data_IF_104565586511
#
_entry.id   IF_104565586511
#
_cell.length_a   1.000
_cell.length_b   1.000
_cell.length_c   1.000
_cell.angle_alpha   90.00
_cell.angle_beta   90.00
_cell.angle_gamma   90.00
#
_symmetry.space_group_name_H-M   'P 1'
#
loop_
_entity.id
_entity.type
_entity.pdbx_description
1 polymer ?
#
# COMPACT_ATOMS: atom_id res chain seq x y z
N UNK A 1 -22.25 40.91 -8.17
CA UNK A 1 -23.14 39.84 -7.96
C UNK A 1 -23.84 38.94 -9.19
N UNK A 2 -23.60 39.29 -10.20
CA UNK A 2 -24.19 38.88 -11.54
C UNK A 2 -22.95 38.20 -11.99
N UNK A 3 -21.81 38.84 -12.15
CA UNK A 3 -20.64 37.85 -12.95
C UNK A 3 -19.96 36.92 -12.20
N UNK A 4 -20.38 36.67 -10.72
CA UNK A 4 -20.04 35.68 -9.86
C UNK A 4 -21.26 34.36 -9.70
N UNK A 5 -22.59 34.37 -10.07
CA UNK A 5 -23.28 33.93 -10.56
C UNK A 5 -22.72 32.93 -11.52
N UNK A 6 -22.44 34.23 -13.23
CA UNK A 6 -22.18 33.36 -14.14
C UNK A 6 -20.77 32.41 -14.05
N UNK A 7 -20.14 32.98 -12.98
CA UNK A 7 -19.27 31.76 -13.26
C UNK A 7 -19.07 30.45 -12.81
N UNK A 8 -19.94 30.61 -11.45
CA UNK A 8 -20.67 29.23 -11.14
C UNK A 8 -21.67 28.35 -11.84
N UNK A 9 -22.24 28.97 -12.89
CA UNK A 9 -23.19 28.49 -13.43
C UNK A 9 -22.39 27.30 -14.58
N UNK A 10 -21.37 28.48 -15.38
CA UNK A 10 -20.12 28.07 -15.88
C UNK A 10 -19.16 27.18 -15.35
N UNK A 11 -19.23 26.97 -14.70
CA UNK A 11 -18.00 25.97 -13.75
C UNK A 11 -19.06 24.55 -13.69
N UNK A 12 -20.17 24.61 -13.54
CA UNK A 12 -21.33 23.36 -13.44
C UNK A 12 -21.40 22.88 -14.59
N UNK A 13 -21.67 23.64 -15.85
CA UNK A 13 -21.55 23.21 -16.73
C UNK A 13 -20.60 22.08 -17.18
N UNK A 14 -18.92 22.31 -17.27
CA UNK A 14 -18.34 22.28 -16.96
C UNK A 14 -18.30 20.88 -16.81
N UNK A 15 -18.87 20.61 -15.79
CA UNK A 15 -18.41 19.40 -14.18
C UNK A 15 -19.56 18.66 -15.30
N UNK A 16 -20.55 18.85 -15.17
CA UNK A 16 -21.84 17.99 -16.29
C UNK A 16 -21.07 17.15 -17.23
N UNK A 17 -20.36 18.03 -18.44
CA UNK A 17 -19.86 17.46 -19.19
C UNK A 17 -18.94 16.23 -19.25
N UNK A 18 -18.06 16.43 -18.29
CA UNK A 18 -17.20 14.91 -17.99
C UNK A 18 -18.01 14.29 -17.15
N UNK A 19 -19.24 14.39 -16.63
CA UNK A 19 -19.70 13.23 -16.05
C UNK A 19 -20.66 12.16 -17.17
N UNK A 20 -21.26 13.10 -18.51
CA UNK A 20 -22.14 13.00 -19.61
C UNK A 20 -21.00 11.31 -20.18
N UNK A 21 -20.02 12.37 -20.45
CA UNK A 21 -18.93 11.35 -21.60
C UNK A 21 -18.80 9.93 -20.95
N UNK A 22 -18.00 10.19 -19.61
CA UNK A 22 -17.68 8.77 -18.46
C UNK A 22 -18.96 8.01 -18.95
N UNK A 23 -20.22 8.25 -18.75
CA UNK A 23 -21.46 7.79 -18.46
C UNK A 23 -21.49 6.56 -19.89
N UNK A 24 -21.75 7.33 -20.93
CA UNK A 24 -21.48 6.93 -22.35
C UNK A 24 -20.63 5.78 -22.60
N UNK A 25 -18.94 5.77 -22.05
CA UNK A 25 -18.41 5.25 -22.43
C UNK A 25 -18.66 3.86 -21.20
N UNK A 26 -18.66 4.03 -19.94
CA UNK A 26 -19.29 2.90 -19.11
C UNK A 26 -20.22 2.02 -19.81
N UNK A 27 -21.42 2.43 -20.69
CA UNK A 27 -22.56 1.37 -20.89
C UNK A 27 -22.18 1.58 -22.07
N UNK A 28 -21.01 1.50 -22.97
CA UNK A 28 -20.52 0.94 -24.03
C UNK A 28 -20.84 -0.71 -24.13
N UNK A 29 -20.48 -0.84 -24.91
CA UNK A 29 -20.64 -2.78 -25.34
C UNK A 29 -19.10 -2.88 -25.87
N UNK A 30 -18.37 -2.34 -26.55
CA UNK A 30 -17.31 -1.91 -26.98
C UNK A 30 -16.08 -1.67 -25.95
N UNK A 31 -15.47 -3.22 -25.51
CA UNK A 31 -14.61 -3.24 -24.47
C UNK A 31 -12.84 -2.16 -24.79
N UNK A 32 -12.71 -2.33 -25.69
CA UNK A 32 -11.94 -1.75 -26.55
C UNK A 32 -11.79 -0.20 -26.96
N UNK A 33 -12.53 0.39 -26.65
CA UNK A 33 -13.20 2.03 -27.12
C UNK A 33 -13.32 2.30 -25.06
N UNK A 34 -13.63 1.06 -24.31
CA UNK A 34 -13.11 1.33 -22.83
C UNK A 34 -12.22 1.38 -22.44
N UNK A 35 -11.40 0.61 -22.68
CA UNK A 35 -9.82 0.67 -22.88
C UNK A 35 -9.20 1.43 -22.79
N UNK A 36 -9.50 2.13 -24.47
CA UNK A 36 -8.30 3.37 -24.75
C UNK A 36 -9.26 4.23 -23.61
N UNK A 37 -10.67 4.68 -23.35
CA UNK A 37 -11.18 5.60 -22.56
C UNK A 37 -10.53 5.48 -21.02
N UNK A 38 -10.26 4.25 -20.85
CA UNK A 38 -9.77 4.11 -19.32
C UNK A 38 -8.25 4.81 -18.76
N UNK A 39 -7.81 4.42 -20.40
CA UNK A 39 -5.75 4.84 -20.52
C UNK A 39 -5.74 6.44 -20.39
N UNK A 40 -7.11 6.96 -21.38
CA UNK A 40 -6.80 8.34 -20.92
C UNK A 40 -7.10 8.91 -19.34
N UNK A 41 -7.92 8.26 -19.01
CA UNK A 41 -8.82 8.89 -17.88
C UNK A 41 -7.00 8.46 -16.49
N UNK A 42 -6.71 7.49 -17.20
CA UNK A 42 -5.16 7.42 -16.13
C UNK A 42 -3.86 8.88 -15.95
N UNK A 43 -3.86 8.35 -17.54
CA UNK A 43 -3.15 9.53 -17.71
C UNK A 43 -3.48 11.12 -17.77
N UNK A 44 -4.84 11.31 -17.17
CA UNK A 44 -5.29 12.90 -16.60
C UNK A 44 -5.25 12.94 -15.71
N UNK A 45 -4.92 11.49 -14.57
CA UNK A 45 -4.72 11.46 -12.75
C UNK A 45 -6.14 11.18 -12.52
N UNK A 46 -7.22 10.53 -13.61
CA UNK A 46 -8.65 10.25 -13.26
C UNK A 46 -8.90 8.97 -12.77
N UNK A 47 -8.11 8.36 -11.46
CA UNK A 47 -8.12 6.85 -11.34
C UNK A 47 -9.42 6.64 -11.12
N UNK A 48 -10.04 6.73 -10.47
CA UNK A 48 -11.19 6.47 -9.69
C UNK A 48 -12.17 5.89 -10.89
N UNK A 49 -12.23 6.71 -12.20
CA UNK A 49 -12.98 6.37 -13.20
C UNK A 49 -12.19 5.11 -14.24
N UNK A 50 -10.32 5.68 -13.83
CA UNK A 50 -9.81 4.45 -14.79
C UNK A 50 -10.31 2.70 -13.91
N UNK A 51 -10.30 2.70 -13.12
CA UNK A 51 -10.50 1.60 -12.12
C UNK A 51 -11.97 0.91 -11.95
N UNK A 52 -12.86 1.86 -12.30
CA UNK A 52 -14.52 1.51 -12.55
C UNK A 52 -14.32 0.88 -14.22
N UNK A 53 -13.64 1.14 -15.21
CA UNK A 53 -13.79 0.91 -16.29
C UNK A 53 -12.76 -0.34 -16.36
N UNK A 54 -11.49 -0.84 -16.17
CA UNK A 54 -10.80 -1.42 -15.82
C UNK A 54 -11.14 -2.57 -15.73
N UNK A 55 -11.25 -2.64 -14.35
CA UNK A 55 -12.50 -3.55 -13.44
C UNK A 55 -13.10 -4.74 -14.30
N UNK A 56 -13.91 -4.70 -14.96
CA UNK A 56 -14.68 -4.66 -15.99
C UNK A 56 -14.09 -5.14 -17.42
N UNK A 57 -13.00 -4.04 -18.04
CA UNK A 57 -12.42 -4.51 -19.52
C UNK A 57 -11.09 -5.91 -18.86
N UNK A 58 -10.66 -5.79 -18.00
CA UNK A 58 -9.33 -6.97 -17.47
C UNK A 58 -10.52 -8.22 -17.52
N UNK A 59 -11.54 -8.25 -17.16
CA UNK A 59 -12.51 -9.65 -17.41
C UNK A 59 -12.95 -10.03 -18.83
N UNK A 60 -13.23 -8.74 -19.89
CA UNK A 60 -13.51 -9.20 -20.89
C UNK A 60 -12.47 -9.16 -22.40
N UNK A 61 -11.25 -8.82 -21.37
CA UNK A 61 -9.74 -8.81 -22.69
C UNK A 61 -8.65 -10.20 -22.25
N UNK A 62 -9.15 -10.98 -21.37
CA UNK A 62 -8.47 -12.10 -21.16
C UNK A 62 -8.03 -12.94 -22.46
N UNK A 63 -6.90 -13.47 -22.94
CA UNK A 63 -6.58 -14.14 -23.91
C UNK A 63 -6.02 -13.13 -24.97
N UNK A 64 -6.04 -11.94 -24.59
CA UNK A 64 -6.02 -10.97 -25.83
C UNK A 64 -4.92 -10.28 -25.23
N UNK A 65 -3.80 -10.03 -26.38
CA UNK A 65 -2.29 -9.56 -26.62
C UNK A 65 -2.18 -8.18 -25.13
N UNK A 66 -3.55 -7.52 -24.76
CA UNK A 66 -3.72 -6.51 -23.92
C UNK A 66 -3.86 -7.38 -22.44
N UNK A 67 -4.42 -8.09 -22.87
CA UNK A 67 -4.57 -8.82 -21.63
C UNK A 67 -3.85 -8.84 -20.34
N UNK A 68 -2.38 -8.72 -20.58
CA UNK A 68 -1.51 -8.57 -19.37
C UNK A 68 -1.15 -6.95 -18.85
N UNK A 69 -1.09 -6.05 -20.09
CA UNK A 69 -1.04 -4.54 -19.94
C UNK A 69 -2.60 -4.04 -19.06
N UNK A 70 -3.74 -4.20 -19.27
CA UNK A 70 -4.63 -4.35 -18.58
C UNK A 70 -4.75 -4.65 -17.18
N UNK A 71 -4.26 -5.88 -16.99
CA UNK A 71 -4.30 -6.12 -15.06
C UNK A 71 -3.31 -5.34 -14.65
N UNK A 72 -2.15 -5.06 -14.85
CA UNK A 72 -0.79 -3.97 -14.44
C UNK A 72 -1.50 -2.71 -14.08
N UNK A 73 -2.14 -2.13 -15.65
CA UNK A 73 -2.86 -0.85 -15.48
C UNK A 73 -4.17 -0.58 -14.39
N UNK A 74 -5.10 -1.68 -14.04
CA UNK A 74 -5.45 -1.90 -13.47
C UNK A 74 -5.34 -1.56 -11.48
N UNK A 75 -4.11 -2.43 -11.69
CA UNK A 75 -3.23 -2.44 -10.28
C UNK A 75 -2.91 -1.04 -10.08
N UNK A 76 -2.54 -0.36 -10.99
CA UNK A 76 -1.72 1.18 -11.14
C UNK A 76 -2.38 2.17 -10.55
N UNK A 77 -3.64 1.89 -11.37
CA UNK A 77 -5.14 2.87 -11.20
C UNK A 77 -5.44 2.90 -9.75
N UNK A 78 -5.37 2.02 -8.90
CA UNK A 78 -5.76 1.51 -7.53
C UNK A 78 -5.07 2.12 -6.75
N UNK A 79 -3.48 1.74 -7.07
CA UNK A 79 -2.68 2.43 -6.48
C UNK A 79 -2.42 3.94 -6.12
N UNK A 80 -2.56 4.59 -6.92
CA UNK A 80 -2.82 6.07 -7.54
C UNK A 80 -3.99 6.49 -6.90
N UNK A 81 -5.19 5.78 -7.04
CA UNK A 81 -6.24 6.00 -6.27
C UNK A 81 -6.14 6.05 -4.75
N UNK A 82 -4.75 5.60 -4.01
CA UNK A 82 -4.61 5.49 -2.48
C UNK A 82 -5.63 4.44 -2.52
N UNK A 83 -5.97 3.24 -3.13
CA UNK A 83 -6.63 1.98 -2.18
C UNK A 83 -5.57 1.20 -2.53
N UNK A 84 -5.07 1.07 -1.75
CA UNK A 84 -3.65 0.37 -1.57
C UNK A 84 -4.06 -1.03 -1.27
N UNK A 85 -4.75 -1.59 -0.57
CA UNK A 85 -5.44 -2.98 -0.06
C UNK A 85 -5.82 -3.73 -1.66
N UNK A 86 -6.59 -2.90 -2.61
CA UNK A 86 -7.10 -3.54 -3.61
C UNK A 86 -5.69 -3.55 -4.45
N UNK A 87 -4.58 -2.97 -4.86
CA UNK A 87 -3.87 -2.85 -5.54
C UNK A 87 -2.81 -3.48 -5.19
N UNK A 88 -2.52 -4.13 -3.81
CA UNK A 88 -1.71 -4.85 -3.25
C UNK A 88 -2.12 -5.99 -3.97
N UNK A 89 -3.77 -6.51 -3.71
CA UNK A 89 -3.85 -7.58 -4.35
C UNK A 89 -4.00 -8.26 -6.05
N UNK A 90 -4.23 -6.51 -6.41
CA UNK A 90 -4.13 -7.05 -8.13
C UNK A 90 -2.59 -7.28 -8.60
N UNK A 91 -1.71 -6.38 -7.84
CA UNK A 91 -0.42 -6.65 -8.04
C UNK A 91 0.05 -8.59 -7.97
N UNK A 92 -0.93 -8.71 -6.66
CA UNK A 92 -0.39 -10.25 -6.39
C UNK A 92 -1.16 -10.97 -7.79
N UNK A 93 -2.22 -10.76 -7.78
CA UNK A 93 -2.78 -11.49 -9.27
C UNK A 93 -2.16 -11.29 -10.61
N UNK A 94 -1.41 -10.05 -11.17
CA UNK A 94 -0.61 -9.58 -11.86
C UNK A 94 0.47 -10.74 -12.10
N UNK A 95 1.28 -10.73 -10.83
CA UNK A 95 2.40 -12.04 -10.72
C UNK A 95 2.12 -13.33 -10.90
N UNK A 96 0.90 -13.44 -10.27
CA UNK A 96 0.53 -14.63 -10.28
C UNK A 96 0.12 -15.59 -11.69
N UNK A 97 -0.27 -14.55 -12.50
CA UNK A 97 -0.66 -14.55 -14.06
C UNK A 97 0.20 -14.82 -14.98
N UNK A 98 1.21 -13.42 -14.79
CA UNK A 98 2.14 -13.60 -15.84
C UNK A 98 3.61 -13.64 -14.70
N UNK A 99 4.34 -14.06 -14.29
CA UNK A 99 5.64 -14.29 -13.18
C UNK A 99 6.55 -14.12 -14.47
N UNK A 100 6.60 -14.25 -15.81
CA UNK A 100 7.71 -13.97 -17.14
C UNK A 100 7.35 -12.21 -17.39
N UNK A 101 5.78 -11.70 -17.35
CA UNK A 101 5.48 -10.46 -18.36
C UNK A 101 6.16 -9.17 -17.88
N UNK A 102 6.20 -8.21 -19.25
CA UNK A 102 6.97 -7.32 -19.07
C UNK A 102 7.29 -6.80 -17.53
N UNK A 103 6.00 -6.62 -16.45
CA UNK A 103 5.83 -5.97 -15.23
C UNK A 103 5.83 -6.58 -13.88
N UNK A 104 6.57 -8.02 -14.65
CA UNK A 104 6.68 -8.99 -13.35
C UNK A 104 7.88 -8.25 -12.08
N UNK A 105 8.63 -7.95 -12.61
CA UNK A 105 9.32 -7.08 -11.41
C UNK A 105 8.88 -5.91 -10.99
N UNK A 106 8.30 -4.88 -11.70
CA UNK A 106 7.67 -3.70 -11.09
C UNK A 106 5.84 -4.56 -10.08
N UNK A 107 5.60 -5.19 -10.66
CA UNK A 107 4.49 -5.68 -10.06
C UNK A 107 4.58 -6.15 -8.65
N UNK A 108 5.66 -6.90 -8.01
CA UNK A 108 6.07 -7.67 -7.46
C UNK A 108 6.71 -6.25 -6.37
N UNK A 109 7.43 -5.53 -7.09
CA UNK A 109 7.97 -4.48 -5.94
C UNK A 109 6.52 -3.80 -5.27
N UNK A 110 5.62 -3.30 -6.18
CA UNK A 110 4.31 -2.56 -6.21
C UNK A 110 3.27 -3.51 -5.17
N UNK A 111 3.43 -4.96 -4.94
CA UNK A 111 2.65 -5.46 -3.90
C UNK A 111 3.41 -4.57 -2.34
N UNK A 112 4.71 -4.71 -2.46
CA UNK A 112 5.36 -4.22 -0.88
C UNK A 112 5.07 -3.30 -0.97
N UNK A 113 5.07 -2.41 -1.85
CA UNK A 113 4.83 -0.65 -1.65
C UNK A 113 2.86 -0.29 -1.01
N UNK A 114 2.86 -1.17 -1.89
CA UNK A 114 0.80 -0.85 -1.30
C UNK A 114 0.73 -1.29 0.01
N UNK A 115 1.30 -2.84 0.55
CA UNK A 115 1.33 -3.19 1.73
C UNK A 115 1.85 -2.19 2.75
N UNK A 116 3.04 -1.30 2.30
CA UNK A 116 3.68 -0.04 3.02
C UNK A 116 2.83 0.59 3.06
N UNK A 117 2.03 1.47 1.76
CA UNK A 117 0.97 2.37 1.89
C UNK A 117 -0.22 2.12 3.17
N UNK A 118 -0.28 1.28 3.58
CA UNK A 118 -1.40 0.73 3.97
C UNK A 118 -1.00 0.33 5.97
N UNK A 119 0.13 0.37 5.76
CA UNK A 119 0.34 0.08 7.35
C UNK A 119 0.25 0.69 8.76
N UNK A 120 -0.59 0.76 9.63
CA UNK A 120 -1.12 1.71 10.70
C UNK A 120 0.11 2.21 11.40
N UNK A 121 -0.51 3.18 12.13
CA UNK A 121 0.65 3.66 13.03
C UNK A 121 1.36 2.41 14.20
N UNK A 122 2.65 2.95 14.21
CA UNK A 122 3.19 1.57 15.42
C UNK A 122 2.22 1.29 16.66
N UNK A 123 1.45 1.84 17.31
CA UNK A 123 0.85 1.78 18.56
C UNK A 123 -0.13 1.14 18.11
N UNK A 124 -0.71 0.79 16.93
CA UNK A 124 -1.84 -0.84 16.53
C UNK A 124 -1.54 -1.96 16.08
N UNK A 125 -2.56 -2.41 15.72
CA UNK A 125 -1.63 -3.95 15.16
C UNK A 125 -0.89 -4.04 13.68
N UNK A 126 0.01 -4.60 14.35
CA UNK A 126 1.24 -4.50 13.21
C UNK A 126 1.27 -5.72 12.24
N UNK A 127 0.12 -6.37 11.95
CA UNK A 127 -0.20 -7.76 11.06
C UNK A 127 0.53 -7.06 9.85
N UNK A 128 -0.25 -5.97 9.04
CA UNK A 128 0.21 -5.01 7.54
C UNK A 128 1.51 -5.17 7.64
N UNK A 129 2.38 -4.74 8.66
CA UNK A 129 3.73 -4.56 8.51
C UNK A 129 4.25 -5.06 8.38
N UNK A 130 3.83 -6.33 9.08
CA UNK A 130 4.75 -8.06 8.96
C UNK A 130 4.62 -8.69 7.41
N UNK A 131 3.51 -8.18 7.14
CA UNK A 131 2.85 -8.31 5.32
C UNK A 131 3.83 -7.32 4.65
N UNK A 132 3.99 -6.78 4.83
CA UNK A 132 5.15 -5.38 4.08
C UNK A 132 6.46 -5.52 3.99
N UNK A 133 6.49 -6.17 4.79
CA UNK A 133 8.32 -6.33 4.97
C UNK A 133 8.46 -8.34 4.49
N UNK A 134 7.82 -8.87 4.24
CA UNK A 134 7.58 -10.49 3.89
C UNK A 134 7.59 -9.80 2.38
N UNK A 135 6.61 -9.19 1.82
CA UNK A 135 6.59 -8.95 0.33
C UNK A 135 7.87 -7.78 -0.03
N UNK A 136 8.82 -7.22 0.66
CA UNK A 136 9.35 -6.66 0.21
C UNK A 136 10.94 -7.76 0.23
N UNK A 137 10.64 -8.40 1.14
CA UNK A 137 11.97 -9.60 1.00
C UNK A 137 11.77 -10.52 0.45
N UNK A 138 10.49 -11.11 -0.04
CA UNK A 138 10.47 -11.86 -1.89
C UNK A 138 10.47 -11.28 -2.75
N UNK A 139 10.26 -9.96 -2.88
CA UNK A 139 10.66 -9.05 -3.88
C UNK A 139 12.42 -9.47 -4.03
N UNK A 140 13.23 -8.70 -3.34
CA UNK A 140 14.66 -8.91 -2.97
C UNK A 140 15.21 -10.13 -3.46
N UNK A 141 14.86 -11.46 -2.97
CA UNK A 141 14.90 -12.86 -2.98
C UNK A 141 15.16 -13.52 -4.17
N UNK A 142 14.11 -12.56 -5.20
CA UNK A 142 13.41 -12.90 -6.74
C UNK A 142 14.15 -12.15 -8.34
N UNK A 143 14.16 -10.86 -6.97
CA UNK A 143 15.24 -9.91 -8.16
C UNK A 143 15.87 -9.34 -7.47
N UNK A 144 17.62 -10.00 -7.13
CA UNK A 144 18.83 -9.55 -6.49
C UNK A 144 19.20 -8.30 -7.37
N UNK A 145 19.39 -8.44 -8.77
CA UNK A 145 19.34 -6.91 -9.36
C UNK A 145 18.77 -6.36 -9.81
N UNK A 146 17.21 -6.19 -9.23
CA UNK A 146 16.43 -5.23 -9.57
C UNK A 146 16.83 -3.69 -9.36
N UNK A 147 16.34 -2.85 -10.43
CA UNK A 147 16.33 -1.44 -10.27
C UNK A 147 15.97 -0.51 -8.70
N UNK A 148 14.80 -1.12 -8.42
CA UNK A 148 14.33 -0.54 -7.14
C UNK A 148 14.89 -1.37 -6.20
N UNK A 149 16.07 -2.49 -6.23
CA UNK A 149 16.27 -2.87 -4.83
C UNK A 149 16.66 -1.65 -3.46
N UNK A 150 17.34 -0.91 -3.90
CA UNK A 150 17.73 -0.06 -2.84
C UNK A 150 16.13 0.70 -1.97
N UNK A 151 15.16 1.24 -3.07
CA UNK A 151 13.97 1.55 -2.36
C UNK A 151 13.45 0.65 -1.55
N UNK A 152 13.66 -0.74 -1.75
CA UNK A 152 13.31 -1.47 -1.48
C UNK A 152 13.28 -2.11 0.21
N UNK A 153 14.75 -1.73 0.44
CA UNK A 153 15.89 -2.04 1.52
C UNK A 153 15.58 -1.00 2.61
N UNK A 154 15.25 0.36 1.85
CA UNK A 154 15.05 1.46 2.50
C UNK A 154 13.19 0.99 2.82
N UNK A 155 12.56 0.80 2.59
CA UNK A 155 11.29 0.28 2.72
C UNK A 155 11.20 -0.34 4.36
N UNK A 156 12.15 -1.63 4.34
CA UNK A 156 12.43 -2.49 4.74
C UNK A 156 12.84 -2.02 6.78
N UNK A 157 13.72 -0.81 6.47
CA UNK A 157 14.25 0.00 7.67
C UNK A 157 13.12 0.87 8.50
N UNK A 158 12.58 0.85 7.19
CA UNK A 158 11.54 2.18 7.77
C UNK A 158 10.26 1.34 8.74
N UNK A 159 9.85 -0.06 7.73
CA UNK A 159 9.27 -0.66 8.14
C UNK A 159 9.79 -1.92 9.80
N UNK A 160 10.97 -1.82 9.92
CA UNK A 160 11.49 -2.52 11.42
C UNK A 160 11.31 -1.31 12.44
N UNK A 161 11.67 -0.26 12.01
CA UNK A 161 11.84 0.81 12.67
C UNK A 161 10.51 0.94 13.33
N UNK A 162 9.60 0.92 12.29
CA UNK A 162 7.76 0.94 12.74
C UNK A 162 7.70 -0.06 13.89
N UNK A 163 8.00 -1.59 13.91
CA UNK A 163 8.06 -2.46 14.97
C UNK A 163 8.59 -2.08 15.89
N UNK A 164 9.76 -1.96 16.11
CA UNK A 164 10.63 -1.22 17.27
C UNK A 164 9.90 -0.42 17.99
N UNK A 165 9.34 0.56 17.21
CA UNK A 165 8.38 1.98 17.80
C UNK A 165 7.53 1.62 18.67
N UNK A 166 6.90 -0.07 18.29
CA UNK A 166 5.84 -0.64 19.06
C UNK A 166 6.64 -1.14 20.49
N UNK A 167 7.48 -1.31 20.32
CA UNK A 167 8.33 -2.04 21.34
C UNK A 167 9.02 -1.23 22.59
N UNK A 168 9.48 -0.06 22.08
CA UNK A 168 9.65 0.92 22.80
C UNK A 168 8.37 1.61 23.63
N UNK A 169 7.29 1.89 22.80
CA UNK A 169 6.17 2.26 23.33
C UNK A 169 5.46 1.45 25.17
N UNK A 170 5.50 0.04 24.22
CA UNK A 170 5.48 -1.25 25.17
C UNK A 170 6.35 -1.09 26.37
N UNK A 171 7.78 -0.84 26.28
CA UNK A 171 8.82 -1.06 27.25
C UNK A 171 8.34 0.03 28.55
N UNK A 172 8.61 1.31 27.26
CA UNK A 172 7.53 2.75 28.44
C UNK A 172 6.69 3.02 29.56
N UNK A 173 5.37 1.97 28.91
CA UNK A 173 4.26 1.80 29.45
C UNK A 173 4.66 0.62 30.47
N UNK A 174 4.44 -0.02 30.63
CA UNK A 174 5.85 -0.96 31.30
C UNK A 174 6.24 -0.21 32.89
N UNK A 175 7.35 0.38 32.24
CA UNK A 175 8.58 1.48 32.90
C UNK A 175 7.45 2.52 33.74
N UNK A 176 6.28 2.83 33.20
CA UNK A 176 5.25 4.21 33.78
C UNK A 176 4.37 3.30 34.70
N UNK A 177 4.50 1.97 34.46
CA UNK A 177 3.43 1.40 35.43
C UNK A 177 4.19 0.99 36.88
N UNK A 178 5.23 0.51 36.60
CA UNK A 178 6.34 0.49 37.88
C UNK A 178 5.47 -0.76 38.50
N UNK A 179 5.41 -0.24 39.79
CA UNK A 179 4.97 -1.16 40.82
C UNK A 179 3.22 -1.08 40.95
N UNK A 180 2.58 0.25 40.11
CA UNK A 180 1.31 -0.38 40.01
C UNK A 180 0.94 -1.45 39.25
N UNK A 181 -0.23 -2.41 40.16
CA UNK A 181 -0.74 -3.22 39.34
C UNK A 181 0.24 -4.27 39.06
N UNK A 182 1.36 -5.29 39.97
CA UNK A 182 1.97 -6.29 40.01
C UNK A 182 1.29 -7.49 38.71
N UNK A 183 1.80 -7.85 38.31
CA UNK A 183 1.47 -9.34 37.09
C UNK A 183 0.96 -10.27 38.14
N UNK A 184 -0.73 -9.80 37.96
CA UNK A 184 -1.72 -10.72 38.99
C UNK A 184 -1.49 -12.30 38.83
N UNK A 185 -1.03 -12.81 37.67
CA UNK A 185 -0.96 -14.41 37.16
C UNK A 185 0.71 -14.64 37.72
N UNK A 186 1.49 -13.95 37.33
CA UNK A 186 3.08 -14.84 37.19
C UNK A 186 4.10 -14.28 38.41
N UNK A 187 3.59 -13.06 39.16
CA UNK A 187 4.34 -12.45 39.64
C UNK A 187 6.20 -11.50 39.53
N UNK A 188 6.26 -11.09 38.44
CA UNK A 188 7.05 -10.07 38.19
C UNK A 188 6.49 -9.28 37.97
N UNK A 189 7.43 -7.70 38.35
CA UNK A 189 6.78 -6.43 38.23
C UNK A 189 6.83 -6.15 36.82
N UNK A 190 6.28 -4.71 36.65
CA UNK A 190 6.55 -4.47 35.02
C UNK A 190 7.69 -4.05 34.86
N UNK A 191 8.32 -3.59 35.35
CA UNK A 191 10.10 -2.90 35.56
C UNK A 191 10.72 -4.24 35.09
N UNK A 192 10.42 -5.63 35.20
CA UNK A 192 10.92 -6.58 34.50
C UNK A 192 10.32 -7.13 33.25
N UNK A 193 8.95 -6.84 33.37
CA UNK A 193 8.37 -6.68 31.95
C UNK A 193 8.81 -5.94 30.87
N UNK A 194 9.24 -4.64 31.40
CA UNK A 194 10.23 -3.12 30.52
C UNK A 194 11.84 -4.24 30.09
N UNK A 195 11.84 -4.40 31.31
CA UNK A 195 13.55 -4.94 30.89
C UNK A 195 13.63 -6.15 29.74
N UNK A 196 13.02 -6.91 29.85
CA UNK A 196 12.38 -8.10 28.94
C UNK A 196 11.90 -8.05 27.45
N UNK A 197 11.05 -6.95 27.55
CA UNK A 197 10.87 -6.11 26.35
C UNK A 197 11.88 -5.37 25.63
N UNK A 198 12.48 -4.57 26.31
CA UNK A 198 13.47 -3.88 25.74
C UNK A 198 14.60 -4.71 24.97
N UNK A 199 15.36 -5.94 25.95
CA UNK A 199 15.82 -7.28 25.90
C UNK A 199 15.56 -7.43 24.39
N UNK A 200 14.48 -8.31 24.01
CA UNK A 200 13.80 -8.98 23.32
C UNK A 200 13.93 -7.91 21.80
N UNK A 201 13.59 -6.54 21.74
CA UNK A 201 13.32 -5.56 20.64
C UNK A 201 14.94 -5.31 20.02
N UNK A 202 15.80 -5.35 21.06
CA UNK A 202 16.94 -5.51 20.72
C UNK A 202 18.00 -6.40 20.10
N UNK A 203 17.23 -7.49 20.26
CA UNK A 203 17.66 -8.77 20.06
C UNK A 203 17.06 -9.44 18.27
N UNK A 204 15.78 -8.95 18.77
CA UNK A 204 15.07 -9.43 17.13
C UNK A 204 15.36 -8.35 16.12
N UNK A 205 16.09 -6.91 16.39
CA UNK A 205 16.55 -5.55 15.83
C UNK A 205 17.41 -5.13 15.47
N UNK A 206 18.11 -5.91 15.34
CA UNK A 206 19.76 -5.62 15.74
C UNK A 206 20.21 -4.25 15.09
N UNK A 207 19.74 -4.03 13.29
CA UNK A 207 19.97 -3.15 13.17
C UNK A 207 19.30 -1.44 12.95
N UNK A 208 18.16 -1.65 13.71
CA UNK A 208 17.52 -0.55 14.17
C UNK A 208 18.04 0.69 14.64
N UNK A 209 17.66 1.74 14.00
CA UNK A 209 18.42 3.55 14.29
C UNK A 209 18.17 4.12 16.05
N UNK A 210 17.01 2.94 16.25
CA UNK A 210 16.76 3.53 18.20
C UNK A 210 16.82 2.55 19.13
N UNK A 211 17.96 1.69 19.00
CA UNK A 211 18.56 0.82 19.73
C UNK A 211 18.87 1.79 20.73
N UNK A 212 19.72 3.04 20.97
CA UNK A 212 20.03 3.80 22.13
C UNK A 212 18.76 3.98 22.91
N UNK A 213 17.53 4.05 22.29
CA UNK A 213 16.16 4.45 23.20
C UNK A 213 16.10 3.68 24.25
N UNK A 214 16.76 1.80 24.17
CA UNK A 214 16.42 1.48 24.74
C UNK A 214 17.41 1.12 25.93
N UNK A 215 18.47 2.12 25.73
CA UNK A 215 19.53 2.26 26.53
C UNK A 215 19.43 2.79 28.24
N UNK A 216 17.45 3.31 28.23
CA UNK A 216 17.52 3.80 29.69
C UNK A 216 17.84 3.44 30.74
#
# INVERSE_FOLDING_TARGET
MKTKILIYVFAIVLLSSCAHEFNQVYKSQDYRYRYEYAKECFANGKYAQATTLLEEVVTMMKGTDSAEESLYMLAMAQFCDRDYESAAMTFKKYYKSYPKGIYAELASFYIGESLYMSTPEPRLDQSQTVNAIAAFQEYLDLFPDAKKKVAAHDRLFELQDKLVTKELHSAQLYYNLGTYFGNCTSGGSNYEACIVTAQNAIKDYPYTTRREDFSM
#
